data_IF_952969500409
#
_entry.id   IF_952969500409
#
_cell.length_a   1.000
_cell.length_b   1.000
_cell.length_c   1.000
_cell.angle_alpha   90.00
_cell.angle_beta   90.00
_cell.angle_gamma   90.00
#
_symmetry.space_group_name_H-M   'P 1'
#
loop_
_entity.id
_entity.type
_entity.pdbx_description
1 polymer ?
#
# COMPACT_ATOMS: atom_id res chain seq x y z
N UNK A 1 -19.10 -4.64 -11.44
CA UNK A 1 -18.94 -3.27 -11.14
C UNK A 1 -20.13 -2.83 -11.03
N UNK A 2 -21.41 -3.16 -12.28
CA UNK A 2 -22.89 -2.60 -12.70
C UNK A 2 -23.64 -2.62 -10.95
N UNK A 3 -23.33 -3.81 -10.60
CA UNK A 3 -24.26 -4.04 -8.71
C UNK A 3 -23.42 -3.46 -8.28
N UNK A 4 -21.98 -2.96 -7.75
CA UNK A 4 -21.46 -1.86 -6.44
C UNK A 4 -22.42 -0.57 -7.31
N UNK A 5 -21.75 -0.21 -8.39
CA UNK A 5 -22.33 1.02 -8.89
C UNK A 5 -24.05 1.51 -8.98
N UNK A 6 -24.85 0.79 -8.40
CA UNK A 6 -26.45 1.26 -8.41
C UNK A 6 -26.52 1.17 -7.00
N UNK A 7 -26.40 0.39 -5.51
CA UNK A 7 -26.12 0.77 -4.33
C UNK A 7 -25.36 0.78 -3.75
N UNK A 8 -24.45 1.88 -3.89
CA UNK A 8 -23.48 2.71 -3.46
C UNK A 8 -23.94 3.70 -2.03
N UNK A 9 -23.20 3.73 -1.21
CA UNK A 9 -23.52 5.09 -0.52
C UNK A 9 -23.34 6.47 -1.01
N UNK A 10 -23.56 7.50 -0.72
CA UNK A 10 -23.62 8.72 -1.28
C UNK A 10 -22.60 9.46 -1.34
N UNK A 11 -21.66 8.99 -0.26
CA UNK A 11 -20.31 9.30 0.13
C UNK A 11 -18.89 8.57 -0.41
N UNK A 12 -19.88 7.61 -1.75
CA UNK A 12 -18.66 7.02 -2.53
C UNK A 12 -18.33 7.09 -4.05
N UNK A 13 -17.25 7.17 -4.05
CA UNK A 13 -17.11 7.78 -5.99
C UNK A 13 -16.53 6.34 -6.73
N UNK A 14 -16.36 6.31 -7.81
CA UNK A 14 -16.19 5.35 -8.63
C UNK A 14 -15.83 5.92 -9.85
N UNK A 15 -14.59 7.14 -9.64
CA UNK A 15 -13.74 7.66 -11.02
C UNK A 15 -13.28 7.26 -12.03
N UNK A 16 -13.37 5.60 -12.23
CA UNK A 16 -12.45 4.76 -13.09
C UNK A 16 -11.41 4.78 -12.82
N UNK A 17 -10.70 4.61 -14.28
CA UNK A 17 -8.99 4.22 -14.07
C UNK A 17 -8.08 5.59 -14.62
N UNK A 18 -6.90 5.41 -13.81
CA UNK A 18 -6.37 6.75 -13.97
C UNK A 18 -5.33 6.42 -14.50
N UNK A 19 -3.95 7.55 -14.83
CA UNK A 19 -2.86 6.62 -14.60
C UNK A 19 -1.95 8.08 -14.59
N UNK A 20 -0.57 7.52 -14.48
CA UNK A 20 0.60 9.10 -14.15
C UNK A 20 0.36 9.62 -13.22
N UNK A 21 0.53 11.02 -13.90
CA UNK A 21 -0.10 12.71 -12.57
C UNK A 21 -0.90 12.62 -11.61
N UNK A 22 -2.09 11.96 -12.65
CA UNK A 22 -3.77 11.79 -11.85
C UNK A 22 -3.34 11.30 -10.59
N UNK A 23 -3.23 9.64 -11.21
CA UNK A 23 -2.84 8.55 -10.53
C UNK A 23 -1.88 8.77 -9.14
N UNK A 24 -0.76 9.53 -9.85
CA UNK A 24 -0.05 10.20 -8.22
C UNK A 24 -0.71 10.99 -7.55
N UNK A 25 -1.42 12.04 -7.87
CA UNK A 25 -2.10 13.36 -7.10
C UNK A 25 -3.40 12.54 -6.31
N UNK A 26 -4.40 11.35 -6.83
CA UNK A 26 -5.08 10.93 -5.92
C UNK A 26 -4.54 9.97 -5.12
N UNK A 27 -3.19 9.44 -5.11
CA UNK A 27 -2.50 8.92 -3.85
C UNK A 27 -2.00 9.34 -3.02
N UNK A 28 -0.99 10.67 -3.13
CA UNK A 28 -0.31 11.66 -2.78
C UNK A 28 -1.69 12.91 -1.57
N UNK A 29 -2.98 12.62 -2.36
CA UNK A 29 -3.77 13.56 -1.94
C UNK A 29 -4.93 13.19 -1.21
N UNK A 30 -4.83 11.99 -0.68
CA UNK A 30 -6.05 10.89 -0.09
C UNK A 30 -5.32 11.40 1.32
N UNK A 31 -6.56 10.94 2.22
CA UNK A 31 -6.09 11.18 3.78
C UNK A 31 -5.51 9.76 4.26
N UNK A 32 -5.83 8.30 3.64
CA UNK A 32 -5.23 7.25 4.18
C UNK A 32 -5.85 6.48 2.54
N UNK A 33 -4.56 5.35 2.36
CA UNK A 33 -5.08 4.45 1.47
C UNK A 33 -5.52 2.93 2.45
N UNK A 34 -6.58 2.41 1.86
CA UNK A 34 -6.99 1.45 2.01
C UNK A 34 -7.12 0.38 1.40
N UNK A 35 -6.69 -0.76 1.44
CA UNK A 35 -6.46 -1.71 0.82
C UNK A 35 -7.24 -3.06 0.98
N UNK A 36 -8.55 -3.45 0.97
CA UNK A 36 -8.73 -5.03 2.37
C UNK A 36 -8.86 -6.35 1.28
N UNK A 37 -7.49 -6.30 0.44
CA UNK A 37 -7.59 -7.38 -0.72
C UNK A 37 -7.28 -8.84 0.35
N UNK A 38 -8.11 -9.67 -0.32
CA UNK A 38 -7.84 -10.95 0.17
C UNK A 38 -6.57 -11.59 -0.22
N UNK A 39 -6.43 -11.15 -1.58
CA UNK A 39 -5.20 -12.17 -2.54
C UNK A 39 -4.30 -11.25 -3.09
N UNK A 40 -3.26 -11.03 -3.30
CA UNK A 40 -2.55 -10.37 -4.35
C UNK A 40 -1.12 -11.05 -4.84
N UNK A 41 -0.41 -10.58 -5.92
CA UNK A 41 0.76 -11.42 -6.63
C UNK A 41 1.83 -10.84 -5.73
N UNK A 42 1.71 -9.28 -5.69
CA UNK A 42 3.04 -8.58 -5.09
C UNK A 42 2.24 -7.62 -4.14
N UNK A 43 1.32 -6.98 -4.11
CA UNK A 43 1.03 -5.74 -3.98
C UNK A 43 1.47 -4.24 -4.37
N UNK A 44 1.82 -4.19 -5.66
CA UNK A 44 2.79 -2.84 -6.00
C UNK A 44 1.98 -1.76 -5.46
N UNK A 45 0.87 -1.67 -5.49
CA UNK A 45 0.05 0.00 -4.83
C UNK A 45 0.00 -0.14 -3.98
N UNK A 46 0.56 -0.72 -2.80
CA UNK A 46 0.58 -0.99 -1.33
C UNK A 46 2.05 -0.16 -1.67
N UNK A 47 3.07 -0.51 -2.29
CA UNK A 47 4.50 0.16 -2.69
C UNK A 47 4.23 1.76 -2.79
N UNK A 48 3.25 1.71 -4.02
CA UNK A 48 2.93 3.32 -4.36
C UNK A 48 2.50 3.86 -3.30
N UNK A 49 1.62 3.29 -2.31
CA UNK A 49 1.40 4.34 -0.98
C UNK A 49 2.49 5.00 -0.04
N UNK A 50 3.14 3.43 0.07
CA UNK A 50 4.59 4.20 1.23
C UNK A 50 4.95 4.50 0.50
N UNK A 51 5.57 4.89 -0.91
CA UNK A 51 6.50 5.76 -1.19
C UNK A 51 5.47 7.06 -1.33
N UNK A 52 4.13 7.36 -1.64
CA UNK A 52 3.38 8.77 -1.82
C UNK A 52 3.67 8.56 -0.54
N UNK A 53 4.25 8.43 1.27
CA UNK A 53 4.30 8.93 1.93
C UNK A 53 2.60 8.97 2.72
N UNK A 54 1.29 7.69 2.74
CA UNK A 54 0.46 7.67 2.95
C UNK A 54 0.21 6.95 4.46
N UNK A 55 -0.51 6.90 4.88
CA UNK A 55 -1.22 6.52 5.56
C UNK A 55 -1.59 4.90 5.16
N UNK A 56 -1.46 3.85 5.10
CA UNK A 56 -1.71 2.76 4.64
C UNK A 56 -2.31 1.66 5.50
N UNK A 57 -3.53 1.31 5.35
CA UNK A 57 -4.21 0.24 5.86
C UNK A 57 -4.77 -1.12 5.00
N UNK A 58 -3.92 -2.56 5.52
CA UNK A 58 -4.11 -3.48 4.82
C UNK A 58 -5.16 -4.16 5.57
N UNK A 59 -5.31 -5.38 4.75
CA UNK A 59 -5.68 -6.97 5.09
C UNK A 59 -4.18 -7.57 5.42
N UNK A 60 -3.69 -8.26 6.53
CA UNK A 60 -2.87 -8.77 6.58
C UNK A 60 -2.75 -10.33 6.04
N UNK A 61 -2.26 -10.13 5.25
CA UNK A 61 -2.28 -11.71 4.08
C UNK A 61 -0.50 -11.61 4.00
N UNK A 62 -0.03 -12.88 3.15
CA UNK A 62 0.53 -13.25 3.06
C UNK A 62 1.90 -12.60 2.28
N UNK A 63 1.84 -12.28 1.28
CA UNK A 63 2.26 -11.47 0.31
C UNK A 63 2.98 -10.35 0.78
N UNK A 64 2.42 -9.74 2.44
CA UNK A 64 2.92 -8.74 2.60
C UNK A 64 3.92 -9.32 3.92
N UNK A 65 3.95 -10.25 4.01
CA UNK A 65 5.33 -10.75 5.09
C UNK A 65 6.69 -10.62 4.59
N UNK A 66 7.62 -10.00 5.66
CA UNK A 66 9.00 -10.12 5.46
C UNK A 66 9.24 -8.09 4.95
N UNK A 67 8.32 -7.94 4.66
CA UNK A 67 8.67 -6.64 4.15
C UNK A 67 7.64 -5.28 4.61
N UNK A 68 6.34 -5.40 4.40
CA UNK A 68 5.63 -4.68 5.48
C UNK A 68 5.15 -5.35 6.90
N UNK A 69 5.30 -4.38 7.97
CA UNK A 69 4.60 -5.19 9.19
C UNK A 69 3.95 -3.86 10.21
N UNK A 70 3.55 -4.06 11.39
CA UNK A 70 3.02 -3.15 12.30
C UNK A 70 3.29 -1.81 12.41
N UNK A 71 5.13 -1.06 12.50
CA UNK A 71 5.47 -0.52 12.24
C UNK A 71 5.28 0.74 11.55
N UNK A 72 4.97 -0.23 9.76
CA UNK A 72 4.85 0.76 8.82
C UNK A 72 3.42 0.84 8.02
N UNK A 73 2.60 0.21 8.62
CA UNK A 73 1.22 0.00 7.95
C UNK A 73 -0.05 -0.67 9.33
N UNK A 74 -1.07 -0.06 9.27
CA UNK A 74 -1.92 -0.98 9.88
C UNK A 74 -2.26 -2.10 9.13
N UNK A 75 -2.35 -3.43 9.81
CA UNK A 75 -2.73 -4.71 9.42
C UNK A 75 -4.18 -5.12 10.20
N UNK A 76 -4.67 -5.67 9.25
CA UNK A 76 -6.06 -6.06 9.63
C UNK A 76 -6.79 -7.44 9.40
N UNK A 77 -7.53 -8.17 9.94
CA UNK A 77 -8.00 -9.32 10.25
C UNK A 77 -9.31 -9.14 9.66
N UNK A 78 -10.27 -8.16 9.94
CA UNK A 78 -11.70 -7.89 10.25
C UNK A 78 -11.76 -6.79 9.46
N UNK A 79 -13.46 -6.60 9.65
CA UNK A 79 -13.95 -5.41 9.11
C UNK A 79 -13.88 -4.35 10.62
N UNK A 80 -14.28 -4.92 11.71
CA UNK A 80 -14.20 -3.90 12.62
C UNK A 80 -12.85 -3.53 13.29
N UNK A 81 -11.99 -4.14 12.92
CA UNK A 81 -10.29 -3.66 13.08
C UNK A 81 -9.98 -2.71 11.94
N UNK A 82 -10.52 -3.08 10.48
CA UNK A 82 -9.89 -2.00 9.49
C UNK A 82 -10.79 -0.69 9.76
N UNK A 83 -12.20 -0.45 10.90
CA UNK A 83 -13.11 0.40 10.78
C UNK A 83 -12.13 1.17 11.91
N UNK A 84 -11.79 0.62 13.08
CA UNK A 84 -10.61 0.86 14.51
C UNK A 84 -9.33 1.73 13.72
N UNK A 85 -8.40 0.57 12.40
CA UNK A 85 -7.87 1.50 12.41
C UNK A 85 -7.74 2.75 11.38
N UNK A 86 -9.06 2.95 10.52
CA UNK A 86 -9.30 3.99 9.61
C UNK A 86 -9.13 5.15 10.26
N UNK A 87 -9.92 4.99 12.14
CA UNK A 87 -10.55 6.07 13.07
C UNK A 87 -9.04 6.42 13.39
N UNK A 88 -8.29 5.59 13.82
CA UNK A 88 -6.70 5.56 14.57
C UNK A 88 -5.88 6.74 13.76
N UNK A 89 -5.92 6.39 12.54
CA UNK A 89 -4.96 7.12 11.71
C UNK A 89 -5.71 8.25 11.15
N UNK A 90 -7.04 8.28 11.04
CA UNK A 90 -7.91 9.58 10.42
C UNK A 90 -7.65 10.87 11.30
N UNK A 91 -8.05 10.26 13.20
CA UNK A 91 -7.72 11.24 14.00
C UNK A 91 -6.29 11.56 14.54
N UNK A 92 -5.50 11.32 13.70
CA UNK A 92 -4.00 11.64 13.93
C UNK A 92 -3.72 10.69 15.14
N UNK A 93 -4.44 9.58 15.96
CA UNK A 93 -3.90 9.03 17.06
C UNK A 93 -2.84 8.13 16.54
N UNK A 94 -2.48 7.81 15.52
CA UNK A 94 -1.42 6.62 14.69
C UNK A 94 -1.32 6.96 13.85
N UNK A 95 0.05 7.69 13.66
CA UNK A 95 1.17 7.93 11.78
C UNK A 95 2.32 6.91 12.31
N UNK A 96 2.07 6.28 10.61
CA UNK A 96 3.46 5.51 10.14
C UNK A 96 3.73 5.62 9.21
N UNK A 97 3.61 6.66 8.57
CA UNK A 97 4.08 7.57 7.05
C UNK A 97 5.65 7.29 7.05
N UNK A 98 5.82 7.70 8.31
CA UNK A 98 7.76 7.35 7.90
C UNK A 98 8.50 6.51 7.73
N UNK A 99 7.82 5.34 8.81
CA UNK A 99 8.21 3.80 8.60
C UNK A 99 7.64 3.47 7.43
N UNK A 100 6.47 3.37 6.87
CA UNK A 100 6.10 3.02 5.48
C UNK A 100 6.76 3.71 4.47
N UNK A 101 7.19 4.79 4.78
CA UNK A 101 8.13 5.37 3.54
C UNK A 101 9.94 4.79 3.66
N UNK A 102 10.39 4.58 4.81
CA UNK A 102 11.57 3.71 4.58
C UNK A 102 11.38 2.59 4.00
N UNK A 103 10.42 1.72 4.25
CA UNK A 103 9.84 0.92 3.74
C UNK A 103 10.21 0.45 1.91
N UNK A 104 9.26 1.96 1.17
CA UNK A 104 9.14 1.79 0.48
C UNK A 104 11.06 2.50 -0.54
N UNK A 105 11.92 3.54 0.36
CA UNK A 105 13.04 3.53 -0.07
C UNK A 105 13.94 2.26 -0.14
N UNK A 106 13.57 1.17 0.87
CA UNK A 106 14.47 -0.18 0.95
C UNK A 106 14.26 -0.80 -0.19
N UNK A 107 13.18 -0.52 -1.38
CA UNK A 107 12.77 -1.15 -2.44
C UNK A 107 12.63 -0.10 -3.63
N UNK A 108 13.73 0.36 -3.42
CA UNK A 108 13.89 0.77 -4.73
C UNK A 108 14.40 0.71 -6.05
N UNK A 109 13.94 1.22 -7.20
CA UNK A 109 14.46 0.61 -8.40
C UNK A 109 15.80 0.21 -8.21
N UNK A 110 17.07 1.46 -7.75
CA UNK A 110 18.52 1.35 -7.95
C UNK A 110 18.72 -0.02 -6.96
N UNK A 111 17.93 0.34 -5.72
CA UNK A 111 18.55 -1.20 -5.12
C UNK A 111 18.29 -2.02 -5.51
N UNK A 112 17.16 -2.63 -6.06
CA UNK A 112 16.21 -4.25 -6.80
C UNK A 112 17.44 -3.98 -7.70
N UNK A 113 17.58 -3.52 -8.60
CA UNK A 113 18.31 -3.40 -9.83
C UNK A 113 20.16 -3.97 -9.47
N UNK A 114 20.94 -3.17 -8.22
CA UNK A 114 21.86 -3.63 -7.68
C UNK A 114 21.77 -5.07 -7.10
N UNK A 115 20.66 -5.16 -6.61
CA UNK A 115 20.48 -6.54 -5.88
C UNK A 115 20.48 -7.73 -7.19
N UNK A 116 19.88 -7.46 -8.03
CA UNK A 116 19.66 -8.24 -9.27
C UNK A 116 21.35 -8.54 -10.20
N UNK A 117 21.62 -7.78 -10.33
CA UNK A 117 23.34 -7.73 -10.71
C UNK A 117 24.09 -8.40 -10.10
N UNK A 118 24.36 -8.39 -9.06
CA UNK A 118 24.89 -9.30 -7.84
C UNK A 118 24.29 -10.36 -7.99
N UNK A 119 22.98 -10.76 -7.91
CA UNK A 119 23.06 -12.28 -8.23
C UNK A 119 23.32 -12.89 -9.88
N UNK A 120 23.27 -11.97 -10.91
CA UNK A 120 23.87 -12.58 -12.15
C UNK A 120 25.45 -12.89 -11.99
N UNK A 121 26.21 -11.84 -11.10
CA UNK A 121 27.49 -11.85 -11.09
C UNK A 121 27.99 -13.24 -9.99
N UNK A 122 26.95 -13.76 -9.08
CA UNK A 122 27.38 -14.52 -8.43
C UNK A 122 27.03 -15.93 -9.33
N UNK A 123 26.04 -16.45 -10.02
CA UNK A 123 26.12 -16.81 -11.29
C UNK A 123 27.12 -17.14 -11.99
N UNK A 124 27.09 -16.48 -12.42
CA UNK A 124 28.58 -16.39 -13.53
C UNK A 124 30.16 -16.53 -13.26
N UNK A 125 30.24 -16.51 -11.70
CA UNK A 125 30.75 -16.98 -11.07
C UNK A 125 31.47 -18.51 -10.83
N UNK A 126 29.92 -19.27 -10.72
CA UNK A 126 29.99 -20.47 -10.09
C UNK A 126 30.57 -21.46 -11.75
#
# INVERSE_FOLDING_TARGET
RRLVEKDHPSNVEFPGYFKGAVFQGAMTGADAFFFPSYEETEGIVVLEALAGHQHVVLRDIPVYHGWVDDQSAELCHSVDEFVDSLEKVLSGQVDKRDAGYRVAQSRSIDLVADQLVKAYQQVLEM
#
